data_IF_150336033725
#
_entry.id   IF_150336033725
#
_cell.length_a   1.000
_cell.length_b   1.000
_cell.length_c   1.000
_cell.angle_alpha   90.00
_cell.angle_beta   90.00
_cell.angle_gamma   90.00
#
_symmetry.space_group_name_H-M   'P 1'
#
loop_
_entity.id
_entity.type
_entity.pdbx_description
1 polymer ?
#
# COMPACT_ATOMS: atom_id res chain seq x y z
N UNK A 1 -20.01 6.50 -0.44
CA UNK A 1 -19.57 6.03 1.09
C UNK A 1 -19.86 4.31 0.99
N UNK A 2 -20.50 3.96 0.49
CA UNK A 2 -20.77 2.52 0.27
C UNK A 2 -19.74 0.97 -0.25
N UNK A 3 -19.09 2.07 -1.39
CA UNK A 3 -17.68 1.57 -1.67
C UNK A 3 -16.33 1.55 -1.22
N UNK A 4 -16.66 2.78 -0.30
CA UNK A 4 -15.31 2.96 1.03
C UNK A 4 -15.45 1.62 1.90
N UNK A 5 -16.84 1.77 2.56
CA UNK A 5 -16.47 0.46 3.42
C UNK A 5 -16.42 -0.85 2.69
N UNK A 6 -17.20 -1.25 1.64
CA UNK A 6 -17.34 -2.05 0.95
C UNK A 6 -15.61 -3.01 0.47
N UNK A 7 -14.81 -2.04 0.13
CA UNK A 7 -13.52 -2.28 -0.38
C UNK A 7 -12.48 -2.89 0.74
N UNK A 8 -12.54 -2.68 1.96
CA UNK A 8 -11.44 -2.93 2.41
C UNK A 8 -12.08 -4.35 3.26
N UNK A 9 -13.56 -4.20 3.40
CA UNK A 9 -14.59 -4.79 4.10
C UNK A 9 -14.34 -6.64 3.17
N UNK A 10 -14.52 -6.86 2.14
CA UNK A 10 -14.45 -7.88 1.23
C UNK A 10 -13.04 -8.55 1.33
N UNK A 11 -11.82 -8.09 1.29
CA UNK A 11 -10.80 -8.78 1.71
C UNK A 11 -10.40 -9.26 2.90
N UNK A 12 -10.97 -8.38 4.01
CA UNK A 12 -11.03 -8.68 5.32
C UNK A 12 -11.90 -10.16 5.33
N UNK A 13 -12.96 -10.11 5.20
CA UNK A 13 -13.81 -11.15 4.84
C UNK A 13 -13.10 -12.55 4.18
N UNK A 14 -12.77 -12.40 3.36
CA UNK A 14 -11.96 -13.53 2.59
C UNK A 14 -10.81 -14.01 3.51
N UNK A 15 -10.26 -12.68 4.13
CA UNK A 15 -8.81 -13.70 5.00
C UNK A 15 -9.54 -14.46 6.11
N UNK A 16 -10.55 -13.94 6.35
CA UNK A 16 -11.06 -14.83 7.86
C UNK A 16 -11.78 -15.94 7.44
N UNK A 17 -11.92 -15.97 6.09
CA UNK A 17 -12.88 -17.24 5.39
C UNK A 17 -11.94 -18.62 5.23
N UNK A 18 -10.50 -17.69 4.86
CA UNK A 18 -9.53 -18.33 4.26
C UNK A 18 -8.53 -19.27 5.91
N UNK A 19 -8.88 -18.49 6.88
CA UNK A 19 -8.28 -18.84 8.36
C UNK A 19 -9.37 -20.11 8.86
N UNK A 20 -10.24 -20.09 8.64
CA UNK A 20 -11.22 -21.40 9.12
C UNK A 20 -10.96 -22.61 8.34
N UNK A 21 -11.01 -23.55 9.51
CA UNK A 21 -10.58 -24.75 9.14
C UNK A 21 -11.30 -25.46 8.11
N UNK A 22 -12.24 -24.89 7.36
CA UNK A 22 -13.06 -25.46 6.37
C UNK A 22 -12.77 -24.63 4.75
N UNK A 23 -11.82 -23.63 5.07
CA UNK A 23 -11.49 -22.51 4.01
C UNK A 23 -12.95 -22.45 3.01
N UNK A 24 -13.89 -22.36 3.75
CA UNK A 24 -15.15 -22.31 3.07
C UNK A 24 -15.54 -20.55 2.58
N UNK A 25 -16.02 -20.69 1.50
CA UNK A 25 -16.39 -19.09 1.00
C UNK A 25 -17.70 -19.49 1.17
N UNK A 26 -18.60 -20.38 1.56
CA UNK A 26 -20.02 -20.04 1.81
C UNK A 26 -20.17 -20.21 3.34
N UNK A 27 -19.53 -20.43 4.28
CA UNK A 27 -19.74 -20.02 5.64
C UNK A 27 -19.06 -18.37 6.17
N UNK A 28 -19.82 -18.38 6.98
CA UNK A 28 -19.74 -16.77 7.71
C UNK A 28 -18.39 -16.85 8.57
N UNK A 29 -17.33 -16.23 8.29
CA UNK A 29 -16.29 -16.34 8.90
C UNK A 29 -16.34 -16.24 10.44
N UNK A 30 -15.36 -16.83 11.11
CA UNK A 30 -15.82 -16.51 12.47
C UNK A 30 -14.84 -14.81 12.61
N UNK A 31 -15.83 -14.08 13.58
CA UNK A 31 -14.97 -12.85 13.49
C UNK A 31 -14.46 -12.84 15.02
N UNK A 32 -13.56 -12.15 15.14
CA UNK A 32 -11.90 -12.06 16.11
C UNK A 32 -12.95 -11.37 17.53
N UNK A 33 -12.88 -12.16 18.66
CA UNK A 33 -13.54 -11.60 19.73
C UNK A 33 -12.99 -10.51 20.40
N UNK A 34 -11.96 -10.11 19.78
CA UNK A 34 -11.36 -8.73 20.05
C UNK A 34 -10.49 -7.63 18.96
N UNK A 35 -10.77 -6.34 19.42
CA UNK A 35 -10.10 -5.81 18.15
C UNK A 35 -8.58 -5.44 18.42
N UNK A 36 -8.13 -5.88 19.37
CA UNK A 36 -6.75 -6.45 19.40
C UNK A 36 -6.13 -7.70 19.30
N UNK A 37 -6.92 -8.54 18.46
CA UNK A 37 -6.36 -9.83 17.79
C UNK A 37 -5.74 -9.31 16.07
N UNK A 38 -6.85 -7.70 15.90
CA UNK A 38 -6.86 -7.18 14.70
C UNK A 38 -5.49 -6.47 14.45
N UNK A 39 -5.07 -5.83 15.78
CA UNK A 39 -3.77 -4.95 15.56
C UNK A 39 -2.61 -5.62 15.89
N UNK A 40 -1.61 -5.22 15.21
CA UNK A 40 -0.13 -5.52 16.18
C UNK A 40 0.72 -4.45 15.40
N UNK A 41 1.43 -3.11 16.35
CA UNK A 41 2.26 -2.36 16.19
C UNK A 41 3.23 -2.72 15.25
N UNK A 42 4.08 -4.18 15.28
CA UNK A 42 4.87 -4.84 14.69
C UNK A 42 4.69 -4.77 13.71
N UNK A 43 3.12 -5.06 12.91
CA UNK A 43 2.79 -5.46 11.70
C UNK A 43 2.75 -4.40 10.35
N UNK A 44 2.42 -3.37 11.65
CA UNK A 44 2.28 -1.81 10.86
C UNK A 44 3.23 -1.37 10.81
N UNK A 45 4.43 -1.49 11.43
CA UNK A 45 6.18 -0.93 11.25
C UNK A 45 6.64 -2.02 10.06
N UNK A 46 6.16 -2.90 9.87
CA UNK A 46 6.77 -4.20 8.93
C UNK A 46 5.76 -3.37 7.70
N UNK A 47 4.57 -3.28 7.31
CA UNK A 47 3.61 -2.18 6.23
C UNK A 47 4.18 -1.25 5.83
N UNK A 48 4.95 0.20 7.25
CA UNK A 48 5.20 1.35 6.70
C UNK A 48 6.69 1.05 6.21
N UNK A 49 7.13 0.47 6.81
CA UNK A 49 8.81 0.35 6.39
C UNK A 49 8.98 -0.56 4.83
N UNK A 50 7.83 -1.13 4.66
CA UNK A 50 8.09 -1.63 3.00
C UNK A 50 7.54 -0.68 2.42
N UNK A 51 6.36 0.26 2.59
CA UNK A 51 6.56 0.98 1.60
C UNK A 51 7.21 2.12 1.58
N UNK A 52 7.69 2.41 3.01
CA UNK A 52 9.12 4.01 2.36
C UNK A 52 10.68 2.86 2.11
N UNK A 53 10.47 1.74 2.09
CA UNK A 53 11.41 1.60 0.91
C UNK A 53 11.01 1.51 -0.13
N UNK A 54 10.42 1.13 -0.85
CA UNK A 54 9.75 1.74 -2.08
C UNK A 54 9.76 2.79 -2.45
N UNK A 55 9.11 3.61 -1.49
CA UNK A 55 9.34 5.28 -2.34
C UNK A 55 10.56 5.49 -2.13
N UNK A 56 11.92 4.89 -1.52
CA UNK A 56 13.19 5.28 -1.35
C UNK A 56 13.82 5.16 -2.85
N UNK A 57 13.20 3.62 -2.99
CA UNK A 57 13.71 2.88 -4.13
C UNK A 57 13.37 3.64 -5.45
N UNK A 58 12.14 4.15 -5.06
CA UNK A 58 11.40 4.61 -6.69
C UNK A 58 12.35 6.33 -6.82
N UNK A 59 12.38 7.01 -6.00
CA UNK A 59 13.57 8.18 -5.55
C UNK A 59 15.23 8.26 -6.16
N UNK A 60 15.52 6.88 -6.23
CA UNK A 60 16.71 6.60 -6.81
C UNK A 60 16.49 6.95 -8.27
N UNK A 61 17.83 8.02 -9.13
CA UNK A 61 17.79 7.89 -10.77
C UNK A 61 18.11 6.92 -11.47
N UNK A 62 17.60 6.14 -11.24
CA UNK A 62 18.32 4.76 -11.97
C UNK A 62 17.39 4.30 -13.18
N UNK A 63 16.85 4.93 -14.12
CA UNK A 63 16.06 4.72 -14.93
C UNK A 63 15.76 5.31 -16.18
N UNK A 64 15.09 5.24 -17.13
CA UNK A 64 14.71 5.86 -18.15
C UNK A 64 13.20 6.95 -17.50
N UNK A 65 13.83 8.34 -17.89
CA UNK A 65 12.58 9.73 -18.11
C UNK A 65 11.88 9.56 -18.70
N UNK A 66 10.47 9.45 -18.65
CA UNK A 66 9.28 9.37 -19.48
C UNK A 66 8.63 10.91 -19.15
N UNK A 67 7.99 11.56 -20.21
CA UNK A 67 7.34 12.62 -20.26
C UNK A 67 5.77 12.49 -19.92
N UNK A 68 4.86 12.45 -18.77
CA UNK A 68 3.54 12.79 -18.69
C UNK A 68 2.90 13.06 -19.89
N UNK A 69 1.50 13.64 -19.82
CA UNK A 69 0.49 14.47 -20.17
C UNK A 69 1.17 15.87 -20.36
N UNK A 70 0.39 17.15 -20.90
CA UNK A 70 0.74 18.88 -20.94
C UNK A 70 -0.49 18.34 -19.63
N UNK A 71 0.17 19.89 -19.00
CA UNK A 71 -0.48 20.10 -17.89
C UNK A 71 -1.32 21.77 -18.35
N UNK A 72 -2.55 22.42 -17.77
CA UNK A 72 -2.82 24.06 -18.03
C UNK A 72 -1.78 24.32 -18.58
N UNK A 73 -1.18 24.71 -18.04
CA UNK A 73 0.21 25.27 -18.02
C UNK A 73 1.29 25.13 -19.40
N UNK A 74 1.10 23.53 -19.94
CA UNK A 74 1.62 23.34 -20.90
C UNK A 74 2.97 22.65 -20.49
N UNK A 75 3.60 22.98 -19.60
CA UNK A 75 4.60 21.70 -18.80
C UNK A 75 3.97 20.33 -18.97
N UNK A 76 5.01 19.41 -19.27
CA UNK A 76 4.99 17.87 -18.64
C UNK A 76 6.19 17.27 -17.50
N UNK A 77 5.23 16.98 -16.95
CA UNK A 77 5.78 16.13 -15.55
C UNK A 77 6.94 14.97 -16.36
N UNK A 78 7.42 15.02 -14.94
CA UNK A 78 9.15 14.12 -16.05
C UNK A 78 8.84 12.55 -14.88
N UNK A 79 8.62 11.32 -15.10
CA UNK A 79 8.27 10.31 -14.59
C UNK A 79 9.85 9.45 -14.70
N UNK A 80 10.97 9.55 -13.44
CA UNK A 80 11.51 8.10 -13.53
C UNK A 80 11.14 6.63 -13.70
N UNK A 81 11.37 5.43 -14.68
CA UNK A 81 11.28 4.55 -14.91
C UNK A 81 11.75 3.50 -14.78
N UNK A 82 12.04 2.96 -13.07
CA UNK A 82 13.03 2.60 -12.26
C UNK A 82 12.42 1.12 -12.14
N UNK A 83 11.29 0.84 -12.32
CA UNK A 83 10.62 -0.28 -12.17
C UNK A 83 11.27 -1.52 -11.63
N UNK A 84 11.64 -2.17 -13.19
CA UNK A 84 12.97 -3.62 -13.25
C UNK A 84 13.29 -3.17 -12.06
N UNK A 85 14.66 -2.24 -11.91
CA UNK A 85 15.65 -2.03 -11.00
C UNK A 85 15.18 -1.70 -9.72
N UNK A 86 14.27 -1.23 -9.55
CA UNK A 86 14.06 -0.87 -8.00
C UNK A 86 13.53 -2.69 -7.32
N UNK A 87 12.92 -3.61 -8.29
CA UNK A 87 12.55 -5.11 -7.59
C UNK A 87 13.31 -5.91 -7.58
N UNK A 88 14.56 -5.70 -8.39
CA UNK A 88 15.47 -6.46 -8.36
C UNK A 88 16.14 -6.05 -7.46
N UNK A 89 16.18 -4.76 -6.33
CA UNK A 89 17.00 -4.46 -5.58
C UNK A 89 16.21 -4.69 -4.25
N UNK A 90 15.06 -4.80 -4.29
CA UNK A 90 14.08 -4.85 -3.53
C UNK A 90 14.25 -6.71 -2.83
N UNK A 91 14.00 -7.40 -4.24
CA UNK A 91 14.32 -9.03 -3.61
C UNK A 91 15.83 -9.35 -3.58
N UNK A 92 16.86 -8.50 -4.12
CA UNK A 92 18.33 -8.19 -3.13
C UNK A 92 18.09 -8.42 -1.65
N UNK A 93 17.51 -6.94 -1.46
CA UNK A 93 17.44 -7.04 -0.30
C UNK A 93 16.49 -7.76 1.09
N UNK A 94 15.18 -8.49 0.57
CA UNK A 94 15.19 -9.43 1.15
C UNK A 94 15.61 -10.96 1.06
N UNK A 95 16.62 -11.35 0.12
CA UNK A 95 17.31 -12.20 0.33
C UNK A 95 18.52 -12.17 1.10
N UNK A 96 19.16 -10.89 1.06
CA UNK A 96 20.06 -10.44 2.31
C UNK A 96 19.79 -10.60 3.05
N UNK A 97 18.92 -9.96 3.97
CA UNK A 97 18.02 -9.78 4.79
C UNK A 97 18.01 -11.12 5.50
N UNK A 98 16.93 -11.86 4.74
CA UNK A 98 16.94 -13.50 4.78
C UNK A 98 18.13 -13.87 5.41
N UNK A 99 19.29 -14.50 4.85
CA UNK A 99 20.60 -14.63 4.91
C UNK A 99 21.17 -14.12 5.81
N UNK A 100 20.94 -13.03 6.48
CA UNK A 100 21.06 -12.36 8.11
C UNK A 100 20.05 -12.64 8.94
N UNK A 101 19.40 -13.87 8.54
CA UNK A 101 18.53 -14.67 10.00
C UNK A 101 17.38 -13.93 9.80
N UNK A 102 16.95 -12.71 8.71
CA UNK A 102 14.86 -12.54 9.04
C UNK A 102 14.45 -13.72 8.87
N UNK A 103 13.15 -13.84 10.15
CA UNK A 103 12.55 -14.48 9.38
C UNK A 103 11.29 -14.48 8.77
N UNK A 104 11.06 -14.91 7.63
CA UNK A 104 9.90 -14.61 6.33
C UNK A 104 8.66 -15.45 6.73
N UNK A 105 8.29 -16.07 7.85
CA UNK A 105 7.25 -16.58 8.32
C UNK A 105 6.20 -15.52 9.32
N UNK A 106 6.51 -14.50 9.24
CA UNK A 106 5.99 -13.66 9.95
C UNK A 106 4.77 -12.51 9.11
N UNK A 107 5.22 -13.09 7.70
CA UNK A 107 4.02 -12.79 6.86
C UNK A 107 2.60 -13.98 6.36
N UNK A 108 2.90 -14.75 6.77
CA UNK A 108 1.91 -16.08 6.53
C UNK A 108 1.25 -15.80 8.04
N UNK A 109 1.96 -15.84 9.18
CA UNK A 109 1.71 -16.01 10.55
C UNK A 109 0.86 -14.92 11.00
N UNK A 110 0.93 -13.24 10.17
CA UNK A 110 0.27 -12.17 10.92
C UNK A 110 -0.32 -11.31 9.46
N UNK A 111 -0.39 -12.25 8.69
CA UNK A 111 -1.48 -11.92 6.94
C UNK A 111 -2.30 -10.99 7.57
N UNK A 112 -3.47 -11.63 8.63
CA UNK A 112 -4.78 -10.42 9.37
C UNK A 112 -4.26 -9.06 9.51
N UNK A 113 -3.13 -9.00 10.47
CA UNK A 113 -2.78 -7.44 11.00
C UNK A 113 -1.85 -7.00 9.94
N UNK A 114 -1.40 -7.51 9.13
CA UNK A 114 -0.75 -6.82 8.16
C UNK A 114 -2.02 -6.57 7.03
N UNK A 115 -2.78 -6.72 7.01
CA UNK A 115 -4.05 -6.42 6.29
C UNK A 115 -4.92 -5.66 6.58
N UNK A 116 -4.66 -5.46 8.37
CA UNK A 116 -5.61 -4.40 8.56
C UNK A 116 -4.61 -2.91 8.70
N UNK A 117 -3.07 -3.34 8.53
CA UNK A 117 -2.57 -2.46 8.99
C UNK A 117 -1.96 -1.67 7.73
N UNK A 118 -2.20 -2.16 6.33
CA UNK A 118 -1.96 -1.93 4.74
C UNK A 118 -3.57 -0.77 5.00
N UNK A 119 -4.39 -1.13 4.96
CA UNK A 119 -5.92 -0.51 5.09
C UNK A 119 -5.68 0.94 6.02
N UNK A 120 -5.35 0.57 7.39
CA UNK A 120 -4.93 1.41 7.86
C UNK A 120 -4.12 2.89 7.82
N UNK A 121 -2.90 2.37 7.25
CA UNK A 121 -2.03 2.99 6.62
C UNK A 121 -2.39 3.94 4.88
N UNK A 122 -3.47 3.08 4.41
CA UNK A 122 -3.69 3.32 2.75
C UNK A 122 -5.01 4.52 3.53
N UNK A 123 -5.65 4.88 4.47
CA UNK A 123 -7.03 5.77 5.30
C UNK A 123 -6.27 7.04 5.46
N UNK A 124 -4.75 6.33 6.35
CA UNK A 124 -4.30 8.00 6.70
C UNK A 124 -3.71 8.58 5.57
N UNK A 125 -2.82 8.06 4.74
CA UNK A 125 -2.39 8.89 3.35
C UNK A 125 -3.29 8.93 2.51
N UNK A 126 -4.91 8.47 2.25
CA UNK A 126 -5.42 9.14 1.43
C UNK A 126 -5.95 10.47 2.51
N UNK A 127 -6.22 10.43 3.48
CA UNK A 127 -6.48 11.91 4.46
C UNK A 127 -5.45 12.62 4.12
N UNK A 128 -4.06 12.54 4.20
CA UNK A 128 -3.42 13.28 3.96
C UNK A 128 -3.58 14.22 2.75
N UNK A 129 -3.46 13.00 1.54
CA UNK A 129 -3.69 13.72 0.49
C UNK A 129 -4.82 14.47 -0.10
N UNK A 130 -5.87 13.94 1.11
CA UNK A 130 -7.32 14.81 0.82
C UNK A 130 -6.46 16.83 1.31
N UNK A 131 -6.11 16.70 2.53
CA UNK A 131 -5.62 17.74 3.16
C UNK A 131 -5.03 18.37 2.27
N UNK A 132 -3.92 18.13 1.75
CA UNK A 132 -2.67 18.48 0.63
C UNK A 132 -3.71 18.98 -0.34
N UNK A 133 -4.46 18.30 -1.03
CA UNK A 133 -5.44 18.93 -2.32
C UNK A 133 -5.61 20.28 -2.03
N UNK A 134 -6.22 20.66 -0.96
CA UNK A 134 -6.58 21.95 -0.72
C UNK A 134 -5.86 23.24 -1.04
N UNK A 135 -4.35 22.86 -0.81
CA UNK A 135 -2.90 23.58 -1.44
C UNK A 135 -2.63 23.53 -2.36
N UNK A 136 -3.22 22.59 -3.71
CA UNK A 136 -2.89 22.66 -5.07
C UNK A 136 -2.94 23.41 -6.12
N UNK A 137 -1.91 24.25 -6.45
CA UNK A 137 -1.95 25.20 -7.14
C UNK A 137 -2.77 24.54 -8.61
N UNK A 138 -3.77 25.60 -9.15
CA UNK A 138 -4.73 25.17 -10.53
C UNK A 138 -3.83 25.00 -11.51
N UNK A 139 -3.08 25.55 -11.99
CA UNK A 139 -2.05 26.10 -12.94
C UNK A 139 -1.28 24.83 -12.80
N UNK A 140 -0.92 23.79 -11.88
CA UNK A 140 -0.11 22.19 -11.67
C UNK A 140 -1.47 21.04 -12.29
N UNK A 141 -2.51 21.36 -12.39
CA UNK A 141 -3.50 20.27 -12.25
C UNK A 141 -3.57 20.22 -14.04
N UNK A 142 -4.22 18.96 -14.25
CA UNK A 142 -4.54 18.60 -15.61
C UNK A 142 -5.83 19.04 -15.50
N UNK A 143 -5.92 19.09 -16.99
CA UNK A 143 -7.43 19.57 -17.11
C UNK A 143 -8.69 19.33 -16.84
N UNK A 144 -8.63 17.79 -16.68
CA UNK A 144 -9.70 17.31 -16.31
C UNK A 144 -9.53 17.23 -14.23
N UNK A 145 -8.83 17.42 -13.90
CA UNK A 145 -8.11 17.62 -12.40
C UNK A 145 -8.62 18.46 -11.32
N UNK A 146 -9.85 18.96 -11.91
CA UNK A 146 -10.57 20.43 -11.23
C UNK A 146 -11.78 19.89 -10.50
N UNK A 147 -12.34 18.73 -10.56
CA UNK A 147 -13.66 18.41 -9.70
C UNK A 147 -13.25 18.17 -8.06
N UNK A 148 -12.36 18.63 -7.76
CA UNK A 148 -11.88 18.20 -6.31
C UNK A 148 -13.09 18.39 -5.57
#
# INVERSE_FOLDING_TARGET
IVRIIMLPLVPLLLVLACDSPDGSLLQVPRLPCSLLQLWDGTAFLVVLGWCLLQCALYLLPTGTVAEGTPLNSGKRLKYNLNGVQAYLASMGLVALAYAAGLDLTIVPERYLQLLVSAILLGAIVSLLLYIKSFSAPITELVPEGNTG
#
